data_IF_351783516071
#
_entry.id   IF_351783516071
#
_cell.length_a   1.000
_cell.length_b   1.000
_cell.length_c   1.000
_cell.angle_alpha   90.00
_cell.angle_beta   90.00
_cell.angle_gamma   90.00
#
_symmetry.space_group_name_H-M   'P 1'
#
loop_
_entity.id
_entity.type
_entity.pdbx_description
1 polymer ?
#
# COMPACT_ATOMS: atom_id res chain seq x y z
N UNK A 1 -6.81 -3.59 0.86
CA UNK A 1 -7.80 -3.62 2.36
C UNK A 1 -9.50 -3.35 1.73
N UNK A 2 -9.80 -4.40 1.25
CA UNK A 2 -11.40 -4.78 0.68
C UNK A 2 -12.54 -5.32 1.57
N UNK A 3 -13.76 -4.75 1.20
CA UNK A 3 -14.78 -4.86 2.29
C UNK A 3 -15.59 -4.59 3.21
N UNK A 4 -14.90 -3.25 3.71
CA UNK A 4 -15.34 -2.17 4.69
C UNK A 4 -16.83 -1.60 4.19
N UNK A 5 -17.21 -1.96 3.22
CA UNK A 5 -19.11 -0.98 2.69
C UNK A 5 -19.51 -2.50 2.82
N UNK A 6 -19.01 -3.75 2.08
CA UNK A 6 -19.97 -5.04 2.19
C UNK A 6 -20.02 -5.45 3.91
N UNK A 7 -18.71 -4.97 4.66
CA UNK A 7 -18.89 -5.67 5.93
C UNK A 7 -20.32 -4.98 7.23
N UNK A 8 -19.97 -3.40 7.00
CA UNK A 8 -21.17 -2.78 7.29
C UNK A 8 -22.75 -2.69 6.80
N UNK A 9 -22.79 -2.93 5.72
CA UNK A 9 -24.10 -3.55 4.81
C UNK A 9 -24.65 -4.88 5.39
N UNK A 10 -23.96 -5.59 5.79
CA UNK A 10 -24.02 -6.94 6.46
C UNK A 10 -24.72 -7.13 7.54
N UNK A 11 -24.54 -6.26 8.28
CA UNK A 11 -24.63 -5.54 9.73
C UNK A 11 -25.97 -4.79 9.82
N UNK A 12 -26.43 -4.48 8.26
CA UNK A 12 -27.66 -2.91 8.52
C UNK A 12 -26.88 -1.68 9.26
N UNK A 13 -25.53 -1.34 9.39
CA UNK A 13 -24.66 -0.69 9.13
C UNK A 13 -24.57 0.40 8.11
N UNK A 14 -24.22 1.87 8.51
CA UNK A 14 -23.86 2.92 7.77
C UNK A 14 -22.43 2.62 7.42
N UNK A 15 -22.06 2.92 5.89
CA UNK A 15 -20.79 2.77 4.94
C UNK A 15 -19.54 3.50 5.80
N UNK A 16 -19.99 4.48 6.34
CA UNK A 16 -18.76 4.84 7.32
C UNK A 16 -18.29 4.46 8.37
N UNK A 17 -18.98 3.38 9.00
CA UNK A 17 -18.69 2.38 10.25
C UNK A 17 -18.28 1.24 9.12
N UNK A 18 -18.28 0.81 8.95
CA UNK A 18 -17.28 -0.60 8.30
C UNK A 18 -15.93 0.48 7.78
N UNK A 19 -15.95 1.63 7.26
CA UNK A 19 -14.45 2.27 7.30
C UNK A 19 -13.59 2.61 8.57
N UNK A 20 -14.53 2.88 9.55
CA UNK A 20 -14.12 2.96 11.26
C UNK A 20 -13.20 2.13 11.17
N UNK A 21 -14.09 0.86 10.99
CA UNK A 21 -13.82 -0.78 11.42
C UNK A 21 -12.49 -0.93 10.77
N UNK A 22 -12.43 -0.64 9.56
CA UNK A 22 -11.15 -0.97 8.80
C UNK A 22 -9.97 -0.40 8.75
N UNK A 23 -10.06 1.08 9.98
CA UNK A 23 -8.89 1.73 10.29
C UNK A 23 -8.42 0.55 11.36
N UNK A 24 -9.57 0.58 12.19
CA UNK A 24 -9.13 -0.46 13.69
C UNK A 24 -8.20 -2.25 13.16
N UNK A 25 -8.42 -2.61 12.21
CA UNK A 25 -8.09 -3.69 11.42
C UNK A 25 -6.45 -3.18 10.82
N UNK A 26 -6.16 -2.05 10.23
CA UNK A 26 -5.33 -1.02 10.16
C UNK A 26 -4.12 -1.68 11.09
N UNK A 27 -4.36 -0.96 12.30
CA UNK A 27 -3.58 -0.92 13.65
C UNK A 27 -3.07 -2.29 13.69
N UNK A 28 -4.24 -3.01 13.62
CA UNK A 28 -3.96 -4.86 14.38
C UNK A 28 -2.93 -5.20 13.14
N UNK A 29 -2.77 -5.28 12.00
CA UNK A 29 -2.23 -5.55 10.79
C UNK A 29 -0.99 -4.54 10.72
N UNK A 30 -0.77 -3.57 11.21
CA UNK A 30 0.59 -2.86 11.57
C UNK A 30 1.50 -3.19 12.28
N UNK A 31 0.93 -3.46 13.94
CA UNK A 31 1.65 -4.37 14.97
C UNK A 31 1.73 -5.45 14.49
N UNK A 32 0.94 -6.80 14.03
CA UNK A 32 1.05 -7.98 14.11
C UNK A 32 2.38 -7.98 13.00
N UNK A 33 2.67 -7.11 11.78
CA UNK A 33 3.22 -7.36 10.59
C UNK A 33 4.85 -6.88 10.95
N UNK A 34 4.96 -5.80 12.32
CA UNK A 34 5.98 -5.32 13.14
C UNK A 34 6.70 -6.21 14.00
N UNK A 35 6.16 -7.34 14.92
CA UNK A 35 5.66 -8.82 15.62
C UNK A 35 6.55 -9.31 14.63
N UNK A 36 5.98 -9.73 13.36
CA UNK A 36 6.32 -10.72 13.04
C UNK A 36 7.93 -10.71 12.09
N UNK A 37 8.36 -9.12 11.89
CA UNK A 37 9.40 -8.87 11.61
C UNK A 37 9.05 -8.37 10.13
N UNK A 38 8.22 -8.28 9.55
CA UNK A 38 8.40 -7.55 7.99
C UNK A 38 8.60 -6.24 8.39
N UNK A 39 9.79 -6.37 6.72
CA UNK A 39 10.33 -4.85 6.62
C UNK A 39 10.04 -4.33 6.11
N UNK A 40 8.79 -4.42 4.95
CA UNK A 40 7.76 -3.33 4.35
C UNK A 40 6.81 -3.55 4.23
N UNK A 41 5.26 -3.02 4.75
CA UNK A 41 3.91 -3.14 4.95
C UNK A 41 3.67 -2.21 3.60
N UNK A 42 2.84 -2.67 2.70
CA UNK A 42 2.19 -1.55 1.67
C UNK A 42 1.05 -1.44 2.31
N UNK A 43 0.01 -0.36 2.29
CA UNK A 43 -1.94 -0.44 2.78
C UNK A 43 -2.26 0.26 1.46
N UNK A 44 -3.07 -0.35 0.31
CA UNK A 44 -3.55 0.02 -0.21
C UNK A 44 -5.04 1.02 0.60
N UNK A 45 -4.99 2.56 0.72
CA UNK A 45 -5.95 3.21 1.42
C UNK A 45 -6.87 3.82 0.96
N UNK A 46 -6.87 4.76 -0.30
CA UNK A 46 -7.37 5.32 -1.27
C UNK A 46 -6.52 5.17 -2.32
N UNK A 47 -7.62 4.58 -3.47
CA UNK A 47 -7.15 4.39 -4.52
C UNK A 47 -7.01 5.71 -5.63
N UNK A 48 -6.44 6.16 -7.16
CA UNK A 48 -7.00 6.84 -7.30
C UNK A 48 -8.66 6.72 -8.45
N UNK A 49 -9.26 5.41 -8.17
CA UNK A 49 -10.49 5.82 -8.49
C UNK A 49 -11.72 5.44 -7.41
N UNK A 50 -11.33 5.97 -6.28
CA UNK A 50 -11.92 6.33 -5.39
C UNK A 50 -12.88 7.94 -5.28
N UNK A 51 -11.72 8.60 -5.74
CA UNK A 51 -12.17 9.88 -6.30
C UNK A 51 -13.35 10.32 -6.69
N UNK A 52 -13.87 9.20 -7.83
CA UNK A 52 -15.10 9.14 -8.34
C UNK A 52 -16.47 8.81 -7.45
N UNK A 53 -15.98 9.00 -6.53
CA UNK A 53 -17.29 8.02 -5.36
C UNK A 53 -17.56 9.74 -4.90
N UNK A 54 -19.07 9.16 -4.70
CA UNK A 54 -19.96 10.84 -4.29
C UNK A 54 -18.91 11.44 -3.22
N UNK A 55 -19.13 13.22 -3.64
CA UNK A 55 -18.38 14.17 -2.63
C UNK A 55 -18.23 13.57 -1.24
N UNK A 56 -19.41 13.24 -0.38
CA UNK A 56 -19.74 12.91 0.95
C UNK A 56 -19.19 11.68 1.28
N UNK A 57 -18.85 10.73 0.81
CA UNK A 57 -17.95 9.57 1.06
C UNK A 57 -16.57 10.41 0.91
N UNK A 58 -16.11 10.90 -0.12
CA UNK A 58 -15.23 10.87 -0.06
C UNK A 58 -14.21 12.09 1.09
N UNK A 59 -14.98 13.17 1.84
CA UNK A 59 -14.75 13.51 2.88
C UNK A 59 -14.62 13.03 3.99
N UNK A 60 -15.67 11.91 3.96
CA UNK A 60 -16.02 11.10 5.37
C UNK A 60 -14.32 9.96 5.69
N UNK A 61 -14.25 9.71 4.52
CA UNK A 61 -12.73 8.87 4.05
C UNK A 61 -11.60 9.67 4.61
N UNK A 62 -11.27 11.18 4.07
CA UNK A 62 -10.36 11.92 4.14
C UNK A 62 -10.02 12.38 5.43
N UNK A 63 -11.66 12.98 6.36
CA UNK A 63 -11.09 12.64 7.72
C UNK A 63 -10.80 11.24 8.28
N UNK A 64 -11.77 10.53 8.46
CA UNK A 64 -11.03 8.98 8.75
C UNK A 64 -9.43 9.02 8.40
N UNK A 65 -8.91 9.51 7.49
CA UNK A 65 -7.51 9.34 7.01
C UNK A 65 -6.61 10.20 8.02
N UNK A 66 -7.41 11.55 7.78
CA UNK A 66 -6.81 12.73 9.05
C UNK A 66 -6.60 11.96 10.84
N UNK A 67 -7.65 11.73 11.24
CA UNK A 67 -7.89 10.69 12.23
C UNK A 67 -6.79 9.40 12.68
N UNK A 68 -6.76 8.67 11.57
CA UNK A 68 -5.89 8.03 11.75
C UNK A 68 -4.33 8.26 11.83
N UNK A 69 -4.12 8.98 11.04
CA UNK A 69 -2.37 9.94 10.90
C UNK A 69 -2.27 10.64 12.23
N UNK A 70 -3.27 11.23 12.27
CA UNK A 70 -2.71 12.05 14.08
C UNK A 70 -2.77 10.61 14.99
N UNK A 71 -3.82 9.92 14.70
CA UNK A 71 -3.89 8.95 16.11
C UNK A 71 -2.66 7.78 16.49
N UNK A 72 -2.50 7.21 15.46
CA UNK A 72 -1.08 6.25 14.81
C UNK A 72 -0.11 6.86 15.29
N UNK A 73 0.58 8.03 15.32
CA UNK A 73 1.75 8.67 15.68
C UNK A 73 2.73 8.19 17.01
N UNK A 74 1.71 7.96 18.07
CA UNK A 74 2.45 7.17 19.39
C UNK A 74 2.56 5.39 19.08
N UNK A 75 2.29 5.33 17.99
CA UNK A 75 2.08 3.95 18.26
C UNK A 75 3.29 3.31 17.42
N UNK A 76 3.25 4.53 15.91
CA UNK A 76 4.47 4.52 15.37
C UNK A 76 5.76 4.83 15.55
N UNK A 77 5.86 5.45 16.76
CA UNK A 77 7.26 6.33 17.44
C UNK A 77 7.77 5.16 17.85
N UNK A 78 6.61 4.01 19.05
CA UNK A 78 6.80 3.44 20.26
C UNK A 78 7.33 2.16 19.34
N UNK A 79 6.48 1.49 17.98
CA UNK A 79 6.98 0.28 17.71
C UNK A 79 8.74 0.43 16.38
N UNK A 80 8.77 2.03 16.59
CA UNK A 80 10.17 2.46 15.73
C UNK A 80 9.56 1.88 14.29
N UNK A 81 8.32 2.28 13.49
CA UNK A 81 7.58 2.45 12.22
C UNK A 81 8.27 3.39 11.29
N UNK A 82 9.01 3.13 10.27
CA UNK A 82 8.92 4.43 9.64
C UNK A 82 7.71 4.58 8.78
N UNK A 83 6.61 5.86 8.50
CA UNK A 83 5.88 6.22 8.15
C UNK A 83 6.42 6.67 6.80
N UNK A 84 5.60 6.54 5.76
CA UNK A 84 5.73 6.41 4.10
C UNK A 84 4.36 7.18 3.31
N UNK A 85 4.01 7.52 2.39
CA UNK A 85 2.77 7.83 1.48
C UNK A 85 3.42 7.91 0.33
N UNK A 86 2.82 7.07 -0.92
CA UNK A 86 2.98 6.65 -2.39
C UNK A 86 1.94 7.40 -2.83
N UNK A 87 1.43 8.02 -4.33
CA UNK A 87 0.82 8.17 -4.96
C UNK A 87 0.89 9.76 -5.37
N UNK A 88 -0.56 10.52 -5.68
CA UNK A 88 -1.00 11.86 -6.32
C UNK A 88 -1.17 12.84 -4.93
N UNK A 89 -0.23 12.91 -3.79
CA UNK A 89 -0.54 13.62 -2.40
C UNK A 89 -1.13 14.69 -2.43
N UNK A 90 -0.73 15.60 -3.92
CA UNK A 90 -1.16 16.98 -3.59
C UNK A 90 -2.61 16.63 -3.99
N UNK A 91 -3.34 15.67 -4.57
CA UNK A 91 -4.72 15.79 -4.25
C UNK A 91 -5.41 15.73 -3.41
N UNK A 92 -4.86 15.49 -2.31
CA UNK A 92 -5.21 15.57 -0.46
C UNK A 92 -5.54 16.72 -0.58
N UNK A 93 -6.70 16.69 0.62
CA UNK A 93 -6.98 18.39 0.93
C UNK A 93 -5.23 18.26 2.13
N UNK A 94 -5.34 20.07 1.98
CA UNK A 94 -4.05 20.51 2.58
C UNK A 94 -3.92 20.50 3.80
N UNK A 95 -4.92 20.01 4.42
CA UNK A 95 -4.88 19.68 6.19
C UNK A 95 -4.28 18.31 6.80
N UNK A 96 -4.95 17.58 5.67
CA UNK A 96 -4.61 15.95 5.68
C UNK A 96 -2.87 16.04 5.24
N UNK A 97 -2.92 16.74 4.12
CA UNK A 97 -1.45 16.21 3.88
C UNK A 97 -0.25 17.37 5.04
N UNK A 98 -0.70 18.07 5.34
CA UNK A 98 0.49 18.78 6.20
C UNK A 98 0.56 17.86 7.58
N UNK A 99 -1.08 16.94 8.16
CA UNK A 99 -0.88 16.19 8.73
C UNK A 99 0.32 15.08 8.47
N UNK A 100 0.06 14.45 7.27
CA UNK A 100 0.64 13.40 7.00
C UNK A 100 2.32 13.21 6.78
N UNK A 101 2.44 14.98 6.34
CA UNK A 101 3.84 15.10 6.41
C UNK A 101 4.70 15.60 7.37
N UNK A 102 3.58 15.79 8.65
CA UNK A 102 4.31 15.93 10.29
C UNK A 102 4.58 14.66 10.35
N UNK A 103 3.95 13.82 10.53
CA UNK A 103 3.82 11.95 10.57
C UNK A 103 4.82 11.67 9.73
N UNK A 104 5.38 11.45 8.81
CA UNK A 104 6.34 11.39 7.76
C UNK A 104 7.56 11.72 8.54
N UNK A 105 8.31 12.32 8.55
CA UNK A 105 9.05 13.86 9.28
C UNK A 105 9.39 13.14 10.56
N UNK A 106 8.34 13.53 11.83
CA UNK A 106 8.43 12.51 12.53
C UNK A 106 8.73 10.87 12.91
N UNK A 107 9.11 10.37 11.72
CA UNK A 107 9.57 8.64 11.55
C UNK A 107 10.22 8.29 10.84
N UNK A 108 11.05 9.51 10.21
CA UNK A 108 11.83 9.34 9.08
C UNK A 108 13.15 8.42 9.64
N UNK A 109 13.62 8.73 10.51
CA UNK A 109 14.77 7.36 11.02
C UNK A 109 14.49 6.37 12.01
N UNK A 110 13.71 5.89 11.76
CA UNK A 110 13.10 4.55 12.24
C UNK A 110 13.10 3.27 10.64
N UNK A 111 14.15 2.50 11.37
CA UNK A 111 14.20 1.11 9.90
C UNK A 111 14.11 0.06 10.55
N UNK A 112 12.90 0.06 11.83
CA UNK A 112 12.30 -1.72 12.27
C UNK A 112 11.54 -1.80 11.21
N UNK A 113 10.46 -1.49 10.58
CA UNK A 113 9.33 -1.47 9.56
C UNK A 113 8.97 -0.31 9.12
N UNK A 114 9.07 -0.10 7.45
CA UNK A 114 8.64 0.96 6.69
C UNK A 114 7.19 0.30 6.54
N UNK A 115 6.08 1.65 6.92
CA UNK A 115 5.08 1.43 6.44
C UNK A 115 4.46 2.21 5.67
N UNK A 116 3.95 1.96 4.31
CA UNK A 116 3.96 2.76 3.33
C UNK A 116 2.20 2.62 2.87
N UNK A 117 1.55 3.82 2.93
CA UNK A 117 -0.21 4.37 2.86
C UNK A 117 -0.06 4.77 1.28
N UNK A 118 -0.44 3.75 0.36
CA UNK A 118 -0.73 4.47 -0.63
C UNK A 118 -2.43 5.00 -1.22
N UNK A 119 -2.13 6.33 -1.32
CA UNK A 119 -3.03 7.15 -1.23
C UNK A 119 -3.32 8.07 -2.48
N UNK A 120 -4.45 8.22 -3.32
CA UNK A 120 -4.63 9.08 -4.39
C UNK A 120 -3.61 8.24 -5.31
N UNK A 121 -3.86 7.09 -5.28
CA UNK A 121 -2.48 6.05 -6.24
C UNK A 121 -3.39 4.94 -6.90
N UNK A 122 -2.77 4.96 -7.82
CA UNK A 122 -2.87 3.76 -8.91
C UNK A 122 -1.79 3.78 -10.35
N UNK A 123 -1.63 2.53 -10.41
CA UNK A 123 0.03 1.82 -10.84
C UNK A 123 -0.07 2.24 -12.06
N UNK A 124 -1.27 2.88 -12.81
CA UNK A 124 -1.27 3.00 -14.30
C UNK A 124 -0.88 5.15 -14.22
N UNK A 125 -1.35 5.91 -13.06
CA UNK A 125 -0.63 6.76 -12.79
C UNK A 125 0.99 6.55 -12.90
N UNK A 126 0.98 6.14 -11.84
CA UNK A 126 1.99 5.59 -11.55
C UNK A 126 3.13 5.56 -12.44
N UNK A 127 2.85 5.01 -13.75
CA UNK A 127 4.05 4.37 -14.58
C UNK A 127 3.64 6.18 -15.27
N UNK A 128 2.28 6.20 -15.82
CA UNK A 128 3.21 8.01 -16.58
C UNK A 128 4.06 8.51 -15.85
N UNK A 129 3.91 8.68 -14.77
CA UNK A 129 4.06 9.92 -13.98
C UNK A 129 5.42 9.81 -14.03
N UNK A 130 6.55 8.54 -13.48
CA UNK A 130 7.66 7.96 -13.89
C UNK A 130 8.39 8.22 -15.43
N UNK A 131 7.13 7.69 -16.66
CA UNK A 131 7.58 8.08 -18.10
C UNK A 131 8.06 9.38 -18.11
N UNK A 132 7.14 10.66 -17.63
CA UNK A 132 7.07 11.66 -17.28
C UNK A 132 8.32 12.09 -16.99
N UNK A 133 8.64 11.83 -15.33
CA UNK A 133 9.78 12.79 -15.12
C UNK A 133 11.04 11.81 -15.99
N UNK A 134 10.99 11.35 -16.54
CA UNK A 134 12.30 10.59 -17.67
C UNK A 134 12.40 11.38 -18.64
N UNK A 135 11.00 11.50 -19.32
CA UNK A 135 10.95 12.03 -20.40
C UNK A 135 11.62 13.86 -20.49
N UNK A 136 11.10 14.33 -18.92
CA UNK A 136 11.52 15.92 -18.60
C UNK A 136 13.34 15.40 -18.57
N UNK A 137 13.90 14.38 -18.44
CA UNK A 137 15.25 14.76 -17.86
C UNK A 137 15.87 14.36 -19.32
N UNK A 138 15.55 13.49 -20.06
CA UNK A 138 15.72 13.28 -21.94
C UNK A 138 15.90 14.85 -22.31
N UNK A 139 14.40 15.62 -22.08
CA UNK A 139 14.65 16.69 -22.47
C UNK A 139 15.43 17.62 -22.45
N UNK A 140 15.81 17.89 -21.08
CA UNK A 140 17.11 18.79 -20.29
C UNK A 140 18.34 18.17 -20.86
N UNK A 141 18.46 17.24 -21.86
CA UNK A 141 19.76 16.54 -22.19
C UNK A 141 21.08 15.98 -20.98
N UNK A 142 19.55 15.89 -20.04
CA UNK A 142 20.11 15.01 -18.71
C UNK A 142 20.63 13.49 -18.48
N UNK A 143 19.55 12.73 -19.34
CA UNK A 143 19.59 11.44 -19.88
C UNK A 143 19.67 10.78 -21.56
N UNK A 144 19.95 10.66 -22.45
CA UNK A 144 19.89 9.69 -23.58
C UNK A 144 18.78 8.77 -23.78
N UNK A 145 17.61 8.45 -24.77
CA UNK A 145 16.83 7.62 -25.06
C UNK A 145 17.66 6.18 -24.77
N UNK A 146 19.25 5.80 -24.87
CA UNK A 146 19.47 4.77 -25.03
C UNK A 146 19.67 4.47 -23.69
N UNK A 147 20.11 5.04 -22.50
CA UNK A 147 19.91 4.63 -21.18
C UNK A 147 19.06 4.26 -20.44
N UNK A 148 17.59 4.51 -20.87
CA UNK A 148 16.50 4.07 -20.64
C UNK A 148 16.23 2.62 -20.06
N UNK A 149 16.80 1.77 -19.17
CA UNK A 149 16.73 0.66 -18.66
C UNK A 149 15.64 0.47 -17.71
N UNK A 150 15.15 -1.10 -17.51
CA UNK A 150 14.39 -1.16 -16.16
C UNK A 150 14.85 -0.60 -15.19
N UNK A 151 16.09 -0.38 -14.58
CA UNK A 151 16.68 -0.38 -13.08
C UNK A 151 16.26 1.55 -13.03
N UNK A 152 16.52 1.92 -14.34
CA UNK A 152 16.17 3.53 -13.88
C UNK A 152 15.15 4.04 -13.59
N UNK A 153 14.19 3.17 -14.56
CA UNK A 153 12.34 3.10 -14.49
C UNK A 153 12.19 3.27 -13.41
N UNK A 154 12.50 1.95 -12.67
CA UNK A 154 12.48 1.63 -10.90
C UNK A 154 12.47 2.85 -10.30
N UNK A 155 14.09 3.49 -10.58
CA UNK A 155 14.34 4.95 -9.65
C UNK A 155 13.33 5.79 -9.96
N UNK A 156 12.36 5.89 -10.66
CA UNK A 156 11.61 7.02 -11.25
C UNK A 156 9.60 6.74 -10.46
N UNK A 157 9.58 5.01 -10.21
CA UNK A 157 8.41 4.89 -9.40
C UNK A 157 8.42 5.36 -8.04
N UNK A 158 7.56 5.96 -7.40
CA UNK A 158 7.14 6.23 -5.98
C UNK A 158 7.57 5.34 -4.80
N UNK A 159 8.19 3.89 -5.35
CA UNK A 159 8.53 2.82 -4.47
C UNK A 159 10.06 2.62 -4.85
N UNK A 160 10.78 3.83 -5.30
CA UNK A 160 12.07 3.29 -5.79
C UNK A 160 13.18 2.87 -4.91
N UNK A 161 12.59 3.46 -3.46
CA UNK A 161 13.69 3.28 -2.36
C UNK A 161 13.32 1.80 -1.72
N UNK A 162 11.62 1.26 -2.00
CA UNK A 162 11.18 0.27 -1.39
C UNK A 162 11.60 -1.10 -1.99
N UNK A 163 11.87 -2.64 -1.38
CA UNK A 163 11.79 -3.99 -2.34
C UNK A 163 10.26 -4.06 -2.94
N UNK A 164 10.47 -4.60 -4.17
CA UNK A 164 9.21 -5.01 -4.81
C UNK A 164 8.50 -6.07 -3.86
N UNK A 165 7.45 -6.42 -3.86
CA UNK A 165 6.39 -7.41 -2.68
C UNK A 165 6.54 -8.44 -3.14
N UNK A 166 6.73 -9.30 -2.07
CA UNK A 166 6.76 -10.75 -2.14
C UNK A 166 5.41 -11.28 -1.78
N UNK A 167 4.57 -10.82 -0.89
CA UNK A 167 3.76 -11.82 -1.27
C UNK A 167 2.16 -10.25 -1.57
N UNK A 168 0.97 -10.35 -2.09
CA UNK A 168 0.09 -9.50 -1.82
C UNK A 168 -0.75 -10.42 -1.52
N UNK A 169 -1.16 -9.44 -0.54
CA UNK A 169 -2.61 -9.65 0.36
C UNK A 169 -4.24 -8.98 -0.22
N UNK A 170 -4.99 -9.91 -0.75
CA UNK A 170 -6.51 -9.72 -0.98
C UNK A 170 -7.13 -10.13 -0.11
N UNK A 171 -8.49 -9.35 0.58
CA UNK A 171 -9.33 -9.39 1.17
C UNK A 171 -11.05 -9.41 0.35
N UNK A 172 -11.97 -9.79 1.11
CA UNK A 172 -13.51 -10.13 0.34
C UNK A 172 -13.11 -11.07 -0.80
N UNK A 173 -12.03 -12.23 -1.15
CA UNK A 173 -12.70 -12.88 -2.39
C UNK A 173 -12.18 -12.55 -4.00
N UNK A 174 -11.89 -11.28 -3.73
CA UNK A 174 -11.76 -10.88 -4.86
C UNK A 174 -9.98 -10.80 -5.86
N UNK A 175 -9.98 -11.35 -6.93
CA UNK A 175 -9.00 -11.66 -7.54
C UNK A 175 -8.33 -11.31 -8.41
N UNK A 176 -8.32 -9.66 -8.96
CA UNK A 176 -7.81 -8.70 -8.97
C UNK A 176 -6.75 -7.81 -8.25
N UNK A 177 -6.15 -7.07 -9.23
CA UNK A 177 -4.89 -6.17 -8.58
C UNK A 177 -5.69 -4.83 -8.14
N UNK A 178 -6.91 -4.92 -9.10
CA UNK A 178 -7.41 -3.10 -9.20
C UNK A 178 -6.12 -2.01 -9.22
N UNK A 179 -5.41 -1.94 -9.78
CA UNK A 179 -4.83 -0.89 -10.14
C UNK A 179 -3.54 -0.57 -8.98
N UNK A 180 -2.71 -1.56 -8.57
CA UNK A 180 -2.50 -1.55 -7.23
C UNK A 180 -1.11 -2.42 -7.46
N UNK A 181 0.29 -1.43 -7.40
CA UNK A 181 1.73 -1.64 -7.42
C UNK A 181 2.00 -2.26 -8.78
N UNK A 182 1.49 -2.18 -9.87
CA UNK A 182 1.23 -3.16 -11.69
C UNK A 182 2.62 -3.49 -11.52
N UNK A 183 3.53 -2.59 -11.22
CA UNK A 183 4.93 -2.54 -11.73
C UNK A 183 5.77 -3.62 -10.95
N UNK A 184 5.71 -3.52 -9.51
CA UNK A 184 6.08 -3.95 -8.74
C UNK A 184 5.88 -5.16 -8.27
N UNK A 185 4.63 -5.77 -8.87
CA UNK A 185 3.92 -6.75 -8.31
C UNK A 185 3.82 -7.98 -9.41
N UNK A 186 4.55 -7.45 -10.45
CA UNK A 186 5.18 -8.82 -11.47
C UNK A 186 5.40 -10.33 -11.09
N UNK A 187 6.06 -9.97 -9.87
CA UNK A 187 6.17 -11.41 -9.18
C UNK A 187 5.98 -11.69 -7.42
N UNK A 188 5.40 -11.08 -7.32
CA UNK A 188 4.53 -11.22 -5.93
C UNK A 188 3.67 -12.40 -6.05
N UNK A 189 3.38 -13.48 -4.94
CA UNK A 189 3.21 -14.25 -4.59
C UNK A 189 1.45 -14.07 -4.24
N UNK A 190 0.34 -14.20 -4.86
CA UNK A 190 -1.11 -13.68 -4.47
C UNK A 190 -1.83 -14.46 -3.57
N UNK A 191 -2.20 -14.07 -2.19
CA UNK A 191 -3.13 -14.44 -1.42
C UNK A 191 -4.57 -14.07 -1.70
N UNK A 192 -5.66 -14.45 -1.77
CA UNK A 192 -6.49 -13.81 -1.37
C UNK A 192 -7.39 -14.60 -0.19
N UNK A 193 -7.98 -14.02 0.32
CA UNK A 193 -9.39 -14.69 1.59
C UNK A 193 -10.64 -13.78 1.19
N UNK A 194 -11.50 -15.13 1.95
CA UNK A 194 -12.90 -14.42 1.88
C UNK A 194 -13.47 -13.01 2.76
N UNK A 195 -12.72 -13.19 3.95
CA UNK A 195 -12.65 -12.13 5.30
C UNK A 195 -13.18 -11.00 4.44
N UNK A 196 -14.02 -10.59 5.18
CA UNK A 196 -13.70 -8.64 4.81
C UNK A 196 -12.64 -7.89 5.56
N UNK A 197 -12.20 -6.39 4.86
CA UNK A 197 -11.01 -6.21 5.39
C UNK A 197 -11.19 -5.51 7.20
N UNK A 198 -12.36 -5.86 7.77
CA UNK A 198 -12.41 -5.14 9.20
C UNK A 198 -12.57 -6.37 10.16
N UNK A 199 -12.93 -7.56 9.22
CA UNK A 199 -12.35 -8.89 10.28
C UNK A 199 -11.30 -9.51 9.95
N UNK A 200 -9.97 -8.94 9.07
CA UNK A 200 -8.58 -9.42 8.96
C UNK A 200 -8.12 -9.48 10.17
N UNK A 201 -7.71 -10.32 10.64
CA UNK A 201 -7.06 -10.59 12.23
C UNK A 201 -4.92 -10.38 11.98
N UNK A 202 -4.57 -10.73 12.61
CA UNK A 202 -3.25 -11.05 13.27
C UNK A 202 -3.05 -12.65 12.63
N UNK A 203 -3.68 -13.50 13.43
CA UNK A 203 -3.99 -14.84 13.02
C UNK A 203 -4.27 -15.06 11.06
N UNK A 204 -4.74 -14.45 10.35
CA UNK A 204 -5.08 -14.16 9.38
C UNK A 204 -3.87 -13.61 8.42
N UNK A 205 -3.38 -12.76 8.91
CA UNK A 205 -1.60 -12.51 8.19
C UNK A 205 -0.70 -13.90 8.87
N UNK A 206 -0.65 -14.40 9.66
CA UNK A 206 -0.09 -15.66 9.95
C UNK A 206 -0.36 -16.38 9.14
N UNK A 207 -1.42 -17.07 8.96
CA UNK A 207 -2.24 -18.31 7.77
C UNK A 207 -1.52 -17.55 6.21
N UNK A 208 -1.47 -16.41 6.13
CA UNK A 208 -1.23 -15.85 4.75
C UNK A 208 0.35 -16.17 4.34
N UNK A 209 1.00 -15.76 5.26
CA UNK A 209 2.76 -15.59 5.46
C UNK A 209 2.91 -16.81 5.54
N UNK A 210 2.66 -18.13 6.33
CA UNK A 210 2.88 -19.51 5.80
C UNK A 210 2.37 -20.66 5.09
N UNK A 211 1.59 -20.00 3.99
CA UNK A 211 0.90 -20.33 2.75
C UNK A 211 1.92 -19.70 1.88
N UNK A 212 2.61 -18.64 1.79
CA UNK A 212 3.32 -18.05 0.98
C UNK A 212 4.84 -18.85 1.51
N UNK A 213 5.25 -18.59 2.69
CA UNK A 213 6.76 -19.86 2.73
C UNK A 213 6.39 -21.33 2.21
N UNK A 214 5.44 -21.62 1.59
CA UNK A 214 5.09 -23.13 1.43
C UNK A 214 5.41 -23.11 -0.27
N UNK A 215 4.83 -22.11 -0.38
CA UNK A 215 5.19 -21.70 -2.02
C UNK A 215 6.97 -21.89 -2.82
N UNK A 216 6.86 -22.49 -3.84
CA UNK A 216 8.64 -22.89 -4.40
C UNK A 216 8.43 -21.72 -5.38
N UNK A 217 8.92 -20.53 -5.39
CA UNK A 217 9.38 -19.18 -5.80
C UNK A 217 9.84 -19.55 -7.16
N UNK A 218 9.60 -19.88 -8.69
CA UNK A 218 10.78 -20.06 -9.48
C UNK A 218 11.12 -19.04 -10.20
N UNK A 219 10.49 -18.08 -9.92
CA UNK A 219 11.36 -16.93 -10.66
C UNK A 219 11.32 -17.24 -12.77
N UNK A 220 10.11 -18.11 -13.28
CA UNK A 220 10.79 -18.63 -14.76
C UNK A 220 11.16 -19.62 -14.59
N UNK A 221 12.20 -20.14 -13.41
CA UNK A 221 13.51 -21.46 -13.71
C UNK A 221 12.40 -22.30 -14.22
N UNK A 222 13.07 -24.17 -14.30
CA UNK A 222 12.85 -25.07 -14.31
C UNK A 222 13.44 -25.70 -13.35
N UNK A 223 12.87 -26.65 -12.66
CA UNK A 223 13.13 -27.58 -11.74
C UNK A 223 14.62 -28.38 -11.94
N UNK A 224 15.49 -28.00 -12.72
CA UNK A 224 15.97 -28.83 -13.60
C UNK A 224 17.33 -28.46 -13.30
N UNK A 225 18.10 -28.74 -12.47
CA UNK A 225 19.88 -28.40 -11.83
C UNK A 225 20.39 -28.57 -10.80
N UNK A 226 19.92 -29.85 -10.37
CA UNK A 226 20.42 -30.11 -8.47
C UNK A 226 20.93 -31.65 -8.99
N UNK A 227 21.52 -32.27 -9.79
CA UNK A 227 22.29 -33.60 -10.16
C UNK A 227 23.63 -33.26 -9.97
#
# INVERSE_FOLDING_TARGET
MDGNGRWATARGLPRVVGHRSGAEAVRRVVEASCELGVKALTLYAFSWENWDRPAAEIRELMGLLDEFVRGEIPTLLANRIRLRAIGRLDQLPADVLGNLHRAIAQTASFERMTLTLALSYGGRQEIVDATRRIAERVRRGELAPEQIDEALFVQHLYTADLPDPDLLIRTSGEQRLSNFLLWQSSYAEIYVTQKLWPDFSKEDLVDAIAEYERRDRRFGRTAAAHA
#
